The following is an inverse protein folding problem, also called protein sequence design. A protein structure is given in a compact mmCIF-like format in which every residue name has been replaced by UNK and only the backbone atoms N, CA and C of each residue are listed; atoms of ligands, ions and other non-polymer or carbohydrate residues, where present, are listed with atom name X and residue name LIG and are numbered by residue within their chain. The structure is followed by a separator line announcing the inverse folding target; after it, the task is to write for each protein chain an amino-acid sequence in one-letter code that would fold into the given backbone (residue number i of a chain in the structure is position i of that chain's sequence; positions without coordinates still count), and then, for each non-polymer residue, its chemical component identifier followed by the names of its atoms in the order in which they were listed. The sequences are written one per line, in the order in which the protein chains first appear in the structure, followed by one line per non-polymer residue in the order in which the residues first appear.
data_IF_647413275740
#
_entry.id   IF_647413275740
#
_cell.length_a   1.000
_cell.length_b   1.000
_cell.length_c   1.000
_cell.angle_alpha   90.00
_cell.angle_beta   90.00
_cell.angle_gamma   90.00
#
_symmetry.space_group_name_H-M   'P 1'
#
loop_
_entity.id
_entity.type
_entity.pdbx_description
1 polymer ?
#
# COMPACT_ATOMS: atom_id res chain seq x y z
N UNK A 1 63.50 -50.63 50.20
CA UNK A 1 63.45 -49.23 49.60
C UNK A 1 62.59 -48.66 48.75
N UNK A 2 60.99 -47.92 48.95
CA UNK A 2 59.88 -48.17 48.45
C UNK A 2 60.07 -46.68 48.04
N UNK A 3 59.83 -46.57 46.76
CA UNK A 3 59.70 -45.14 45.72
C UNK A 3 58.24 -44.48 45.59
N UNK A 4 57.66 -43.72 46.68
CA UNK A 4 56.98 -42.83 46.95
C UNK A 4 56.83 -42.05 45.41
N UNK A 5 56.05 -42.35 44.82
CA UNK A 5 55.32 -41.59 43.41
C UNK A 5 54.34 -40.47 43.68
N UNK A 6 54.97 -38.91 43.69
CA UNK A 6 54.26 -38.12 43.74
C UNK A 6 53.27 -38.37 42.54
N UNK A 7 51.71 -37.90 42.75
CA UNK A 7 50.68 -37.83 41.80
C UNK A 7 50.67 -35.77 41.77
N UNK A 8 50.64 -35.71 40.53
CA UNK A 8 51.12 -34.72 39.95
C UNK A 8 49.63 -33.78 40.24
N UNK A 9 49.84 -32.89 40.76
CA UNK A 9 47.98 -32.38 40.85
C UNK A 9 47.65 -31.33 40.08
N UNK A 10 46.69 -31.90 38.87
CA UNK A 10 46.34 -31.34 38.15
C UNK A 10 45.05 -29.87 38.66
N UNK A 11 45.61 -28.63 38.91
CA UNK A 11 45.00 -27.54 39.21
C UNK A 11 44.83 -26.94 38.18
N UNK A 12 42.92 -26.54 38.58
CA UNK A 12 42.77 -25.71 38.22
C UNK A 12 42.40 -24.57 36.71
N UNK A 13 41.86 -25.12 35.23
CA UNK A 13 41.78 -24.74 34.06
C UNK A 13 40.54 -25.16 33.80
N UNK A 14 39.52 -25.81 34.19
CA UNK A 14 38.52 -26.71 34.08
C UNK A 14 36.88 -25.72 34.01
N UNK A 15 37.57 -24.65 34.87
CA UNK A 15 36.19 -23.17 35.07
C UNK A 15 36.62 -22.08 34.03
N UNK A 16 38.16 -21.94 33.82
CA UNK A 16 38.04 -20.84 32.10
C UNK A 16 37.71 -21.63 31.13
N UNK A 17 37.76 -22.87 31.02
CA UNK A 17 38.03 -23.62 29.77
C UNK A 17 36.20 -23.60 29.57
N UNK A 18 35.26 -23.99 30.48
CA UNK A 18 34.10 -24.04 30.44
C UNK A 18 32.87 -22.74 30.34
N UNK A 19 33.95 -21.42 30.54
CA UNK A 19 33.71 -20.08 31.01
C UNK A 19 33.56 -19.64 29.20
N UNK A 20 34.81 -19.60 28.76
CA UNK A 20 35.09 -19.99 27.12
C UNK A 20 34.33 -20.55 26.40
N UNK A 21 33.99 -21.74 26.62
CA UNK A 21 32.98 -22.89 25.78
C UNK A 21 31.83 -22.05 25.64
N UNK A 22 31.11 -21.87 27.25
CA UNK A 22 29.63 -21.43 27.62
C UNK A 22 29.71 -19.69 26.46
N UNK A 23 30.65 -19.06 26.83
CA UNK A 23 30.77 -17.81 25.69
C UNK A 23 30.35 -18.01 24.75
N UNK A 24 31.17 -18.55 24.00
CA UNK A 24 30.96 -18.89 22.89
C UNK A 24 29.83 -19.93 21.98
N UNK A 25 29.37 -20.28 23.13
CA UNK A 25 28.04 -21.22 22.77
C UNK A 25 26.59 -19.81 22.73
N UNK A 26 26.93 -19.08 23.78
CA UNK A 26 25.84 -17.88 24.04
C UNK A 26 26.39 -16.92 23.20
N UNK A 27 26.64 -17.15 22.48
CA UNK A 27 27.25 -15.63 20.85
C UNK A 27 26.67 -16.65 19.67
N UNK A 28 26.82 -18.08 19.72
CA UNK A 28 26.34 -18.76 18.56
C UNK A 28 24.60 -18.87 18.59
N UNK A 29 24.23 -18.99 20.31
CA UNK A 29 22.89 -18.49 20.64
C UNK A 29 22.27 -17.70 20.07
N UNK A 30 22.96 -15.97 20.27
CA UNK A 30 22.38 -15.13 20.16
C UNK A 30 22.33 -14.61 18.61
N UNK A 31 23.59 -15.12 17.82
CA UNK A 31 23.31 -14.73 16.34
C UNK A 31 22.26 -15.65 15.65
N UNK A 32 21.97 -16.65 16.00
CA UNK A 32 20.47 -17.57 15.71
C UNK A 32 19.52 -16.61 15.78
N UNK A 33 19.27 -16.35 16.71
CA UNK A 33 17.65 -15.80 17.39
C UNK A 33 17.55 -14.10 16.78
N UNK A 34 18.71 -13.24 16.55
CA UNK A 34 18.69 -12.31 15.87
C UNK A 34 18.88 -12.27 14.55
N UNK A 35 18.94 -13.41 13.95
CA UNK A 35 18.61 -13.58 12.27
C UNK A 35 17.32 -13.48 12.17
N UNK A 36 16.74 -14.97 13.52
CA UNK A 36 15.05 -15.29 13.10
C UNK A 36 14.46 -14.15 13.74
N UNK A 37 14.73 -13.23 14.23
CA UNK A 37 14.04 -11.57 14.48
C UNK A 37 14.21 -11.04 13.34
N UNK A 38 14.88 -11.02 12.37
CA UNK A 38 14.97 -9.57 11.34
C UNK A 38 13.77 -10.61 10.18
N UNK A 39 14.10 -11.78 10.10
CA UNK A 39 12.48 -12.63 9.64
C UNK A 39 11.42 -12.32 9.85
N UNK A 40 11.18 -12.47 11.34
CA UNK A 40 10.14 -12.52 11.65
C UNK A 40 9.06 -10.66 11.55
N UNK A 41 10.55 -9.89 11.91
CA UNK A 41 10.12 -8.37 11.02
C UNK A 41 9.94 -8.46 9.69
N UNK A 42 10.41 -8.81 8.95
CA UNK A 42 10.23 -8.52 7.05
C UNK A 42 9.05 -9.38 6.92
N UNK A 43 8.93 -10.43 7.96
CA UNK A 43 7.56 -10.95 7.43
C UNK A 43 6.02 -10.20 7.37
N UNK A 44 6.30 -9.69 9.27
CA UNK A 44 5.14 -8.21 9.40
C UNK A 44 4.94 -7.28 8.66
N UNK A 45 6.03 -6.80 7.88
CA UNK A 45 6.16 -6.05 7.27
C UNK A 45 5.86 -5.79 5.85
N UNK A 46 6.20 -7.04 5.35
CA UNK A 46 5.55 -8.07 3.82
C UNK A 46 3.52 -7.96 4.17
N UNK A 47 3.43 -8.80 5.12
CA UNK A 47 2.41 -9.01 5.34
C UNK A 47 1.03 -7.49 5.26
N UNK A 48 1.54 -6.64 6.31
CA UNK A 48 1.19 -5.11 6.44
C UNK A 48 0.91 -4.38 5.11
N UNK A 49 2.34 -4.68 4.06
CA UNK A 49 2.20 -4.48 3.11
C UNK A 49 1.00 -5.05 2.08
N UNK A 50 1.51 -5.81 1.99
CA UNK A 50 0.05 -7.02 1.45
C UNK A 50 -1.38 -6.47 1.65
N UNK A 51 -1.62 -6.56 3.00
CA UNK A 51 -3.08 -6.04 3.15
C UNK A 51 -3.71 -4.13 2.58
N UNK A 52 -2.13 -3.49 3.21
CA UNK A 52 -3.03 -2.38 2.22
C UNK A 52 -2.80 -2.12 0.76
N UNK A 53 -1.97 -3.22 0.37
CA UNK A 53 -2.19 -3.10 -1.22
C UNK A 53 -3.47 -3.67 -1.96
N UNK A 54 -3.99 -5.08 -1.03
CA UNK A 54 -5.53 -5.40 -1.85
C UNK A 54 -6.52 -4.75 -1.37
N UNK A 55 -6.23 -3.90 0.00
CA UNK A 55 -7.81 -2.63 0.01
C UNK A 55 -7.25 -1.74 -0.41
N UNK A 56 -5.96 -1.47 -1.31
CA UNK A 56 -5.88 -0.16 -2.34
C UNK A 56 -6.62 -0.38 -3.64
N UNK A 57 -6.67 -2.22 -3.93
CA UNK A 57 -6.84 -2.72 -5.42
C UNK A 57 -8.61 -2.65 -5.24
N UNK A 58 -9.14 -3.28 -3.52
CA UNK A 58 -10.21 -3.32 -3.58
C UNK A 58 -11.11 -1.81 -3.69
N UNK A 59 -10.56 -0.63 -3.27
CA UNK A 59 -11.75 0.50 -3.53
C UNK A 59 -10.96 0.59 -5.04
N UNK A 60 -9.88 0.48 -6.12
CA UNK A 60 -9.89 0.68 -6.66
C UNK A 60 -11.16 0.00 -7.76
N UNK A 61 -11.17 -1.34 -7.49
CA UNK A 61 -12.44 -1.66 -8.17
C UNK A 61 -14.08 -1.28 -8.41
N UNK A 62 -13.88 -0.72 -6.99
CA UNK A 62 -14.90 0.02 -6.33
C UNK A 62 -15.38 1.58 -7.40
N UNK A 63 -14.12 2.08 -7.37
CA UNK A 63 -14.40 2.66 -8.20
C UNK A 63 -14.76 2.94 -10.20
N UNK A 64 -13.89 1.80 -10.12
CA UNK A 64 -14.12 1.26 -11.97
C UNK A 64 -15.46 0.95 -12.17
N UNK A 65 -16.39 0.50 -10.89
CA UNK A 65 -17.18 -0.36 -10.74
C UNK A 65 -18.23 0.89 -10.95
N UNK A 66 -18.07 1.88 -10.38
CA UNK A 66 -18.71 2.96 -10.33
C UNK A 66 -18.78 3.77 -11.42
N UNK A 67 -17.62 3.68 -11.99
CA UNK A 67 -17.74 4.65 -13.11
C UNK A 67 -18.39 3.44 -14.56
N UNK A 68 -17.96 2.14 -14.66
CA UNK A 68 -18.57 1.29 -15.27
C UNK A 68 -20.18 1.43 -15.34
N UNK A 69 -20.76 1.29 -14.41
CA UNK A 69 -22.28 1.22 -13.79
C UNK A 69 -23.21 2.69 -14.48
N UNK A 70 -22.05 3.87 -14.82
CA UNK A 70 -22.78 4.87 -14.89
C UNK A 70 -23.29 5.39 -16.67
N UNK A 71 -24.89 5.20 -16.98
CA UNK A 71 -25.25 5.47 -17.89
C UNK A 71 -25.14 7.15 -18.69
N UNK A 72 -24.87 7.79 -18.13
CA UNK A 72 -24.84 9.57 -18.16
C UNK A 72 -23.38 9.84 -17.21
N UNK A 73 -22.32 10.83 -18.80
CA UNK A 73 -21.25 11.27 -18.74
C UNK A 73 -21.76 12.45 -16.85
N UNK A 74 -21.17 11.88 -15.56
CA UNK A 74 -20.75 12.57 -14.72
C UNK A 74 -19.83 14.17 -15.15
N UNK A 75 -20.03 15.22 -15.04
CA UNK A 75 -19.09 16.39 -15.16
C UNK A 75 -18.40 16.73 -14.03
N UNK A 76 -16.98 16.11 -14.49
CA UNK A 76 -16.19 16.91 -13.34
C UNK A 76 -16.04 18.13 -12.98
N UNK A 77 -16.13 18.18 -11.58
CA UNK A 77 -15.70 19.31 -10.49
C UNK A 77 -14.50 19.76 -9.94
N UNK A 78 -14.25 20.70 -9.39
CA UNK A 78 -12.76 21.11 -8.91
C UNK A 78 -12.41 20.83 -7.58
N UNK A 79 -13.91 20.19 -6.50
CA UNK A 79 -14.39 19.90 -5.17
C UNK A 79 -14.42 18.40 -5.54
N UNK A 80 -14.76 17.63 -6.64
CA UNK A 80 -14.95 16.51 -6.72
C UNK A 80 -16.63 16.33 -6.26
N UNK A 81 -17.65 17.12 -6.26
CA UNK A 81 -18.73 17.20 -5.71
C UNK A 81 -19.87 15.70 -6.36
N UNK A 82 -19.18 15.53 -7.66
CA UNK A 82 -20.13 14.27 -8.81
C UNK A 82 -19.32 13.63 -8.65
N UNK A 83 -18.23 12.90 -7.75
CA UNK A 83 -17.21 12.15 -7.27
C UNK A 83 -16.18 11.60 -8.14
N UNK A 84 -16.51 12.90 -9.21
CA UNK A 84 -15.06 13.03 -10.85
C UNK A 84 -14.72 14.27 -10.44
N UNK A 85 -12.95 14.46 -10.38
CA UNK A 85 -12.32 15.66 -9.91
C UNK A 85 -12.19 16.51 -11.15
N UNK A 86 -11.96 17.58 -11.67
CA UNK A 86 -11.08 18.16 -12.57
C UNK A 86 -9.46 17.55 -12.44
N UNK A 87 -8.89 17.34 -13.36
CA UNK A 87 -7.61 16.51 -13.24
C UNK A 87 -6.71 18.10 -12.79
N UNK A 88 -5.70 17.43 -11.52
CA UNK A 88 -5.14 18.40 -11.09
C UNK A 88 -5.64 19.15 -10.23
N UNK A 89 -6.96 19.14 -10.07
CA UNK A 89 -7.63 19.81 -9.30
C UNK A 89 -7.58 18.96 -7.63
N UNK A 90 -7.51 18.19 -7.17
CA UNK A 90 -7.28 17.42 -5.74
C UNK A 90 -6.05 18.10 -5.17
N UNK A 91 -4.66 18.53 -6.26
CA UNK A 91 -3.59 19.07 -5.54
C UNK A 91 -2.77 19.32 -6.81
N UNK A 92 -1.50 19.72 -6.42
CA UNK A 92 -0.26 19.97 -7.14
C UNK A 92 0.64 18.66 -7.86
N UNK A 93 1.35 18.34 -8.45
CA UNK A 93 2.43 17.07 -8.70
C UNK A 93 2.11 16.20 -7.71
N UNK A 94 2.15 15.17 -7.91
CA UNK A 94 2.15 13.75 -6.55
C UNK A 94 0.72 14.60 -5.18
N UNK A 95 -0.30 15.01 -5.45
CA UNK A 95 -0.87 14.85 -4.67
C UNK A 95 -1.63 14.40 -3.93
N UNK A 96 -1.29 13.51 -4.16
CA UNK A 96 -2.03 11.60 -3.37
C UNK A 96 -0.71 11.34 -2.36
N UNK A 97 0.38 11.61 -2.65
CA UNK A 97 1.61 11.26 -1.77
C UNK A 97 1.69 12.95 -0.58
N UNK A 98 1.24 13.92 -1.10
CA UNK A 98 1.40 14.74 -0.25
C UNK A 98 0.74 15.72 0.56
N UNK A 99 -1.01 14.54 0.01
CA UNK A 99 -2.17 15.56 1.40
C UNK A 99 -1.97 14.70 2.18
N UNK A 100 -2.48 15.20 3.38
CA UNK A 100 -2.80 14.53 4.77
C UNK A 100 -3.52 13.67 4.53
N UNK A 101 -3.99 12.64 5.59
CA UNK A 101 -4.83 11.48 6.07
C UNK A 101 -6.30 12.72 6.11
N UNK A 102 -6.65 13.86 6.86
CA UNK A 102 -7.76 14.33 7.42
C UNK A 102 -7.96 15.04 5.54
N UNK A 103 -7.42 15.48 4.44
CA UNK A 103 -7.59 15.65 3.10
C UNK A 103 -8.08 14.46 2.44
N UNK A 104 -7.73 13.54 2.62
CA UNK A 104 -8.37 12.22 2.29
C UNK A 104 -9.58 11.96 2.35
N UNK A 105 -9.56 12.26 3.85
CA UNK A 105 -10.53 11.69 4.55
C UNK A 105 -12.26 12.70 4.19
N UNK A 106 -11.61 14.05 3.81
CA UNK A 106 -12.59 14.51 3.42
C UNK A 106 -13.16 14.87 1.81
N UNK A 107 -12.18 14.36 1.28
CA UNK A 107 -12.17 14.64 -0.43
C UNK A 107 -12.56 13.29 -0.92
N UNK A 108 -12.33 12.44 -0.08
CA UNK A 108 -12.02 10.97 -1.28
C UNK A 108 -13.14 9.71 -0.84
N UNK A 109 -13.68 9.38 -1.89
CA UNK A 109 -14.67 8.56 -1.41
C UNK A 109 -14.06 6.99 -0.61
N UNK A 110 -15.15 6.39 0.38
CA UNK A 110 -14.71 5.16 0.76
C UNK A 110 -15.13 3.76 -0.10
N UNK A 111 -14.41 2.86 -0.03
CA UNK A 111 -14.55 1.89 -0.22
C UNK A 111 -15.53 0.92 0.81
N UNK A 112 -15.93 -0.34 0.33
CA UNK A 112 -16.11 -1.29 1.69
C UNK A 112 -14.83 -1.65 2.36
N UNK A 113 -15.01 -1.55 3.99
CA UNK A 113 -13.83 -2.32 4.88
C UNK A 113 -14.16 -3.35 5.10
N UNK A 114 -12.65 -4.35 4.83
CA UNK A 114 -12.93 -5.39 5.81
C UNK A 114 -11.88 -5.16 7.50
N UNK A 115 -11.92 -5.98 8.70
CA UNK A 115 -11.37 -6.06 9.96
C UNK A 115 -9.73 -6.25 10.04
N UNK A 116 -9.01 -6.19 8.41
CA UNK A 116 -7.56 -6.71 8.71
C UNK A 116 -6.77 -5.31 8.09
N UNK A 117 -7.48 -3.67 7.65
CA UNK A 117 -6.92 -2.93 7.40
C UNK A 117 -7.45 -2.16 8.88
N UNK A 118 -6.62 -1.03 8.66
CA UNK A 118 -6.80 -0.33 9.93
C UNK A 118 -7.92 0.83 9.85
N UNK A 119 -8.01 1.53 8.85
CA UNK A 119 -8.78 2.48 8.07
C UNK A 119 -9.85 1.66 6.34
N UNK A 120 -10.71 2.36 6.66
CA UNK A 120 -11.62 1.88 4.86
C UNK A 120 -10.84 2.87 4.10
N UNK A 121 -10.29 2.00 2.83
CA UNK A 121 -9.72 2.19 1.68
C UNK A 121 -10.64 3.17 0.77
N UNK A 122 -10.06 4.23 0.05
CA UNK A 122 -10.30 5.36 -0.34
C UNK A 122 -9.85 5.28 -1.73
N UNK A 123 -10.55 5.85 -2.38
CA UNK A 123 -10.24 6.35 -3.92
C UNK A 123 -10.64 8.14 -4.11
N UNK A 124 -10.30 8.80 -5.39
CA UNK A 124 -10.43 9.46 -6.24
C UNK A 124 -10.31 9.36 -7.88
N UNK A 125 -11.64 9.50 -8.52
CA UNK A 125 -11.25 10.01 -10.20
C UNK A 125 -10.95 11.46 -10.23
N UNK A 126 -10.29 11.42 -10.89
CA UNK A 126 -9.67 12.48 -11.74
C UNK A 126 -10.27 12.28 -13.71
N UNK A 127 -10.90 13.31 -14.46
CA UNK A 127 -10.47 13.39 -15.58
C UNK A 127 -9.60 13.92 -16.47
N UNK A 128 -8.66 12.97 -16.75
CA UNK A 128 -7.56 13.42 -17.48
C UNK A 128 -7.78 13.73 -19.03
N UNK A 129 -9.18 13.14 -20.17
CA UNK A 129 -9.19 13.57 -21.23
C UNK A 129 -10.55 13.06 -22.07
N UNK A 130 -10.30 13.98 -23.00
CA UNK A 130 -11.74 13.36 -23.77
C UNK A 130 -11.13 13.30 -24.98
N UNK A 131 -11.33 12.23 -25.85
CA UNK A 131 -11.04 12.30 -27.35
C UNK A 131 -12.23 11.79 -28.57
N UNK A 132 -12.55 12.59 -29.44
CA UNK A 132 -13.11 12.17 -30.40
C UNK A 132 -12.95 11.74 -31.31
N UNK A 133 -11.90 11.81 -31.90
CA UNK A 133 -10.70 11.39 -33.08
C UNK A 133 -11.80 10.36 -33.74
N UNK A 134 -12.18 10.76 -35.33
CA UNK A 134 -13.08 9.28 -36.43
C UNK A 134 -14.69 9.52 -35.83
N UNK A 135 -15.10 10.08 -34.75
CA UNK A 135 -16.89 9.95 -34.11
C UNK A 135 -17.24 11.78 -34.39
N UNK A 136 -17.62 11.32 -36.03
CA UNK A 136 -18.56 12.46 -37.01
C UNK A 136 -18.74 13.77 -36.81
N UNK A 137 -18.51 14.72 -37.44
CA UNK A 137 -19.11 15.92 -37.77
C UNK A 137 -20.68 15.90 -37.93
N UNK A 138 -21.69 16.07 -36.92
CA UNK A 138 -23.17 16.27 -36.97
C UNK A 138 -23.45 17.63 -37.06
N UNK A 139 -23.65 18.20 -38.60
CA UNK A 139 -25.07 19.27 -38.72
C UNK A 139 -25.86 18.97 -38.03
N UNK A 140 -26.29 19.34 -37.01
CA UNK A 140 -27.60 19.23 -35.65
C UNK A 140 -27.79 19.48 -34.27
N UNK A 141 -28.52 20.36 -34.20
CA UNK A 141 -28.46 21.09 -32.40
C UNK A 141 -28.76 20.08 -31.89
N UNK A 142 -27.99 19.35 -31.24
CA UNK A 142 -27.97 18.03 -30.00
C UNK A 142 -26.29 18.28 -29.71
N UNK A 143 -26.67 18.26 -28.38
CA UNK A 143 -24.92 18.85 -27.77
C UNK A 143 -24.85 17.25 -27.18
N UNK A 144 -24.98 15.89 -27.81
CA UNK A 144 -24.21 15.02 -27.62
C UNK A 144 -22.74 14.47 -27.49
N UNK A 145 -21.56 14.69 -27.03
CA UNK A 145 -20.46 14.25 -27.30
C UNK A 145 -20.10 13.16 -27.19
N UNK A 146 -20.22 12.62 -28.17
CA UNK A 146 -19.72 11.20 -28.26
C UNK A 146 -18.64 11.17 -28.40
N UNK A 147 -17.45 10.22 -27.89
CA UNK A 147 -16.28 9.91 -27.81
C UNK A 147 -16.15 9.11 -26.78
N UNK A 148 -14.81 8.98 -26.23
CA UNK A 148 -14.14 8.37 -25.25
C UNK A 148 -13.33 9.14 -23.96
N UNK A 149 -13.23 8.90 -23.41
CA UNK A 149 -13.48 9.85 -21.73
C UNK A 149 -12.67 8.89 -21.12
N UNK A 150 -11.11 9.62 -20.16
CA UNK A 150 -9.81 9.25 -20.07
C UNK A 150 -10.02 9.53 -18.49
N UNK A 151 -10.15 8.75 -17.67
CA UNK A 151 -10.36 8.58 -16.36
C UNK A 151 -8.86 8.53 -15.56
N UNK A 152 -8.41 9.08 -14.67
CA UNK A 152 -7.15 8.45 -13.96
C UNK A 152 -8.02 8.33 -12.34
N UNK A 153 -7.32 7.12 -11.91
CA UNK A 153 -8.13 6.47 -10.70
C UNK A 153 -7.28 6.14 -9.75
N UNK A 154 -7.33 6.82 -8.88
CA UNK A 154 -6.19 6.70 -7.40
C UNK A 154 -7.10 6.31 -6.29
N UNK A 155 -6.40 5.61 -6.03
CA UNK A 155 -6.42 4.82 -4.30
C UNK A 155 -5.69 4.63 -3.62
N UNK A 156 -6.41 4.81 -2.48
CA UNK A 156 -5.20 4.53 -1.02
C UNK A 156 -5.83 3.37 -0.27
N UNK A 157 -4.95 3.02 0.16
CA UNK A 157 -5.37 1.26 0.95
C UNK A 157 -4.46 1.71 2.35
N UNK A 158 -4.49 0.74 3.86
CA UNK A 158 -3.97 1.08 4.39
C UNK A 158 -4.21 -0.29 5.18
N UNK A 159 -2.87 -1.24 5.74
CA UNK A 159 -2.21 -1.64 6.58
C UNK A 159 -2.74 -1.91 7.48
N UNK A 160 -2.46 -3.12 8.27
CA UNK A 160 -3.03 -3.71 9.80
C UNK A 160 -2.33 -2.33 10.68
N UNK A 161 -1.16 -1.30 9.86
CA UNK A 161 -0.58 -0.18 10.79
C UNK A 161 -1.30 1.05 10.10
N UNK A 162 -1.07 2.05 10.63
CA UNK A 162 -1.44 3.26 9.86
C UNK A 162 -0.31 3.71 9.56
N UNK A 163 0.64 3.71 9.46
CA UNK A 163 2.35 3.81 8.73
C UNK A 163 2.28 3.11 7.18
N UNK A 164 1.73 2.05 7.02
CA UNK A 164 2.01 1.25 6.10
C UNK A 164 0.62 1.88 5.21
N UNK A 165 0.92 2.49 4.14
CA UNK A 165 -0.15 3.13 3.18
C UNK A 165 0.39 2.74 1.75
N UNK A 166 -0.73 2.21 0.65
CA UNK A 166 -0.24 2.23 -0.45
C UNK A 166 -1.11 2.69 -1.26
N UNK A 167 -0.57 3.48 -2.59
CA UNK A 167 -1.32 4.00 -3.40
C UNK A 167 -1.43 3.42 -4.67
N UNK A 168 -2.42 2.88 -5.18
CA UNK A 168 -2.84 2.56 -6.70
C UNK A 168 -3.02 3.73 -7.18
N UNK A 169 -2.61 3.66 -8.83
CA UNK A 169 -2.86 4.62 -10.08
C UNK A 169 -3.32 3.63 -11.61
N UNK A 170 -4.43 4.03 -12.19
CA UNK A 170 -4.89 3.54 -13.04
C UNK A 170 -5.66 4.08 -14.15
N UNK A 171 -5.45 3.78 -15.33
CA UNK A 171 -6.54 5.04 -16.52
C UNK A 171 -7.51 3.83 -16.85
N UNK A 172 -8.81 4.15 -16.60
CA UNK A 172 -9.92 3.77 -17.00
C UNK A 172 -10.62 4.80 -18.38
N UNK A 173 -11.13 3.79 -19.33
CA UNK A 173 -11.97 4.83 -20.11
C UNK A 173 -12.99 3.91 -20.33
N UNK A 174 -14.13 4.82 -20.66
CA UNK A 174 -15.45 4.60 -21.00
C UNK A 174 -16.08 6.03 -22.01
N UNK A 175 -17.07 5.45 -22.60
CA UNK A 175 -18.04 5.89 -23.44
C UNK A 175 -19.18 6.02 -23.00
N UNK A 176 -19.96 7.00 -22.67
CA UNK A 176 -21.33 7.34 -22.57
C UNK A 176 -22.11 7.64 -23.96
N UNK A 177 -23.24 6.26 -24.01
CA UNK A 177 -24.27 6.55 -24.79
C UNK A 177 -25.00 7.79 -25.09
#
# INVERSE_FOLDING_TARGET
MYKVRTTQNQQGATLAVTLVLLLIVSVLGISAVQSSLVEEKMSGNLRDKHIAFEAAESALTVAEGWLDERENYPTPTAAGTNRVWNFGSPGNSEWWHTNSLSWWTNNAINAPTNTLQQAAPRYIIEERAFTQRGENLTIGTGAVRQGKYYYQVTSRGNGGSANTQVHLRTTFVKRYD
#
